data_IF_484191061311
#
_entry.id   IF_484191061311
#
_cell.length_a   1.000
_cell.length_b   1.000
_cell.length_c   1.000
_cell.angle_alpha   90.00
_cell.angle_beta   90.00
_cell.angle_gamma   90.00
#
_symmetry.space_group_name_H-M   'P 1'
#
loop_
_entity.id
_entity.type
_entity.pdbx_description
1 polymer ?
#
# COMPACT_ATOMS: atom_id res chain seq x y z
N UNK A 1 -34.67 70.06 16.22
CA UNK A 1 -34.73 69.16 15.06
C UNK A 1 -33.19 68.37 15.17
N UNK A 2 -32.63 67.18 15.84
CA UNK A 2 -31.85 67.15 16.53
C UNK A 2 -30.89 66.02 15.47
N UNK A 3 -29.47 66.47 14.59
CA UNK A 3 -28.80 65.43 13.68
C UNK A 3 -28.13 64.50 14.10
N UNK A 4 -27.85 64.30 15.65
CA UNK A 4 -27.13 63.22 15.91
C UNK A 4 -28.41 61.94 16.16
N UNK A 5 -29.17 61.29 15.79
CA UNK A 5 -30.73 60.49 16.08
C UNK A 5 -29.86 59.28 14.56
N UNK A 6 -29.74 60.11 13.27
CA UNK A 6 -29.33 59.38 12.20
C UNK A 6 -28.00 58.99 11.80
N UNK A 7 -27.12 58.73 13.22
CA UNK A 7 -25.83 58.52 12.88
C UNK A 7 -25.91 56.76 13.45
N UNK A 8 -27.01 56.35 14.50
CA UNK A 8 -26.70 55.25 14.92
C UNK A 8 -27.65 53.84 13.97
N UNK A 9 -28.20 54.10 13.06
CA UNK A 9 -29.17 53.03 11.84
C UNK A 9 -28.00 52.72 11.14
N UNK A 10 -27.18 52.89 10.84
CA UNK A 10 -26.25 52.79 9.24
C UNK A 10 -25.06 51.14 9.69
N UNK A 11 -24.87 50.92 11.01
CA UNK A 11 -23.76 50.29 11.32
C UNK A 11 -24.28 48.92 11.53
N UNK A 12 -25.21 48.41 11.40
CA UNK A 12 -26.15 47.09 11.55
C UNK A 12 -26.44 46.23 10.54
N UNK A 13 -25.38 46.00 9.49
CA UNK A 13 -25.75 45.70 8.32
C UNK A 13 -24.63 45.02 7.23
N UNK A 14 -23.54 44.78 8.29
CA UNK A 14 -22.40 44.05 7.76
C UNK A 14 -22.53 42.34 8.90
N UNK A 15 -23.72 42.10 8.73
CA UNK A 15 -23.38 40.60 9.42
C UNK A 15 -22.70 39.76 7.68
N UNK A 16 -21.27 39.62 8.80
CA UNK A 16 -20.54 38.68 7.25
C UNK A 16 -20.65 37.51 7.28
N UNK A 17 -21.75 36.79 6.70
CA UNK A 17 -21.42 35.63 5.92
C UNK A 17 -20.49 35.05 5.82
N UNK A 18 -19.68 34.78 6.26
CA UNK A 18 -18.18 33.89 6.40
C UNK A 18 -19.14 32.51 6.23
N UNK A 19 -19.38 32.23 4.45
CA UNK A 19 -19.57 30.74 4.40
C UNK A 19 -18.40 29.85 4.55
N UNK A 20 -18.27 29.19 5.51
CA UNK A 20 -17.30 27.75 6.20
C UNK A 20 -17.59 26.88 4.63
N UNK A 21 -17.02 27.07 3.64
CA UNK A 21 -16.58 26.02 3.03
C UNK A 21 -16.13 25.08 3.96
N UNK A 22 -17.07 23.80 4.47
CA UNK A 22 -16.68 23.10 5.08
C UNK A 22 -16.33 22.25 3.62
N UNK A 23 -14.78 21.62 3.05
CA UNK A 23 -14.33 20.98 2.74
C UNK A 23 -14.33 19.89 3.34
N UNK A 24 -15.32 18.98 3.05
CA UNK A 24 -15.50 17.31 3.33
C UNK A 24 -14.09 16.96 2.58
N UNK A 25 -13.09 16.60 3.43
CA UNK A 25 -11.93 15.92 3.30
C UNK A 25 -12.76 14.22 2.56
N UNK A 26 -13.35 14.20 2.15
CA UNK A 26 -13.97 11.85 1.69
C UNK A 26 -12.59 11.59 1.49
N UNK A 27 -12.48 10.99 3.21
CA UNK A 27 -11.68 9.87 3.28
C UNK A 27 -12.27 9.13 2.22
N UNK A 28 -11.01 8.81 1.44
CA UNK A 28 -11.50 7.18 0.83
C UNK A 28 -10.69 6.00 1.35
N UNK A 29 -11.31 5.88 2.25
CA UNK A 29 -10.97 4.33 2.91
C UNK A 29 -11.38 3.60 1.93
N UNK A 30 -10.40 3.31 1.24
CA UNK A 30 -10.47 1.99 0.32
C UNK A 30 -9.86 1.75 -0.66
N UNK A 31 -8.81 2.71 -1.07
CA UNK A 31 -8.30 2.14 -2.31
C UNK A 31 -6.72 2.04 -2.65
N UNK A 32 -6.57 0.94 -2.07
CA UNK A 32 -4.74 0.95 -1.74
C UNK A 32 -4.08 1.00 -2.79
N UNK A 33 -4.32 2.04 -3.71
CA UNK A 33 -3.08 1.78 -5.10
C UNK A 33 -2.07 2.65 -4.41
N UNK A 34 -0.71 1.49 -4.79
CA UNK A 34 0.53 2.04 -4.65
C UNK A 34 1.67 2.17 -5.90
N UNK A 35 2.32 3.70 -6.32
CA UNK A 35 3.01 3.76 -6.66
C UNK A 35 4.20 2.86 -6.98
N UNK A 36 4.88 2.57 -8.30
CA UNK A 36 5.78 1.68 -8.00
C UNK A 36 6.88 2.62 -9.52
N UNK A 37 7.58 3.36 -8.93
CA UNK A 37 8.06 4.29 -10.15
C UNK A 37 9.22 4.10 -9.96
N UNK A 38 9.93 2.91 -9.71
CA UNK A 38 10.93 2.44 -10.15
C UNK A 38 10.85 1.55 -11.37
N UNK A 39 11.84 1.99 -12.67
CA UNK A 39 11.95 1.05 -13.69
C UNK A 39 12.78 -0.10 -13.34
N UNK A 40 14.06 0.09 -12.72
CA UNK A 40 14.32 -1.51 -12.83
C UNK A 40 14.25 -2.16 -11.95
N UNK A 41 13.40 -1.89 -10.38
CA UNK A 41 12.93 -2.72 -9.77
C UNK A 41 11.61 -3.53 -10.82
N UNK A 42 10.72 -2.95 -11.41
CA UNK A 42 9.54 -3.06 -12.05
C UNK A 42 10.07 -4.76 -12.99
N UNK A 43 11.47 -4.02 -13.16
CA UNK A 43 11.95 -4.96 -14.69
C UNK A 43 12.63 -6.76 -14.13
N UNK A 44 13.12 -6.18 -13.29
CA UNK A 44 13.95 -7.46 -12.49
C UNK A 44 13.02 -8.43 -11.35
N UNK A 45 12.03 -7.46 -10.51
CA UNK A 45 11.48 -8.18 -10.07
C UNK A 45 10.18 -8.34 -10.25
N UNK A 46 9.34 -7.95 -11.53
CA UNK A 46 8.17 -8.28 -11.77
C UNK A 46 8.20 -9.56 -13.16
N UNK A 47 9.66 -10.06 -13.44
CA UNK A 47 9.58 -11.06 -14.29
C UNK A 47 9.44 -12.42 -13.82
N UNK A 48 9.16 -12.55 -12.42
CA UNK A 48 8.90 -14.10 -11.80
C UNK A 48 7.44 -13.92 -10.99
N UNK A 49 7.37 -12.34 -10.45
CA UNK A 49 5.90 -12.34 -9.41
C UNK A 49 5.29 -10.69 -9.62
N UNK A 50 4.59 -10.45 -9.09
CA UNK A 50 3.99 -8.77 -9.08
C UNK A 50 5.13 -8.19 -8.29
N UNK A 51 5.53 -7.09 -9.00
CA UNK A 51 6.56 -6.25 -7.76
C UNK A 51 5.90 -5.50 -7.16
N UNK A 52 6.28 -6.44 -5.76
CA UNK A 52 5.28 -5.60 -4.65
C UNK A 52 6.11 -4.36 -4.36
N UNK A 53 4.63 -3.79 -3.39
CA UNK A 53 4.64 -1.97 -2.99
C UNK A 53 5.98 -2.31 -2.27
N UNK A 54 6.65 -1.44 -1.83
CA UNK A 54 7.70 -1.05 -0.84
C UNK A 54 7.07 -0.72 0.64
N UNK A 55 5.80 -0.31 0.29
CA UNK A 55 5.07 0.48 1.36
C UNK A 55 4.35 -0.81 2.38
N UNK A 56 4.41 -2.12 1.88
CA UNK A 56 4.16 -3.15 2.39
C UNK A 56 5.17 -3.56 3.57
N UNK A 57 6.64 -3.68 3.55
CA UNK A 57 7.63 -4.20 4.42
C UNK A 57 8.43 -3.24 4.69
N UNK A 58 8.66 -2.95 5.88
CA UNK A 58 9.80 -2.19 6.66
C UNK A 58 11.08 -2.06 6.23
N UNK A 59 12.08 -1.09 6.35
CA UNK A 59 13.29 -1.22 5.45
C UNK A 59 14.56 -1.72 5.74
N UNK A 60 14.25 -2.27 7.33
CA UNK A 60 15.23 -4.00 7.53
C UNK A 60 14.91 -5.04 6.69
N UNK A 61 13.45 -5.30 6.86
CA UNK A 61 13.45 -6.08 5.92
C UNK A 61 13.64 -6.25 4.16
N UNK A 62 13.44 -5.09 3.73
CA UNK A 62 13.98 -4.67 2.12
C UNK A 62 15.47 -4.89 2.15
N UNK A 63 16.37 -4.29 3.23
CA UNK A 63 18.00 -4.64 3.13
C UNK A 63 18.15 -6.10 3.31
N UNK A 64 17.54 -7.20 4.16
CA UNK A 64 17.02 -8.45 4.56
C UNK A 64 17.00 -9.05 2.95
N UNK A 65 15.57 -8.62 2.50
CA UNK A 65 15.41 -9.30 1.72
C UNK A 65 16.57 -9.24 0.20
N UNK A 66 17.11 -7.83 -0.04
CA UNK A 66 18.08 -7.20 -0.97
C UNK A 66 19.42 -8.07 -0.76
N UNK A 67 19.90 -8.45 0.25
CA UNK A 67 21.53 -9.10 0.99
C UNK A 67 21.16 -10.80 0.35
N UNK A 68 19.70 -10.98 0.68
CA UNK A 68 19.18 -12.68 0.44
C UNK A 68 18.84 -12.91 -0.97
N UNK A 69 19.16 -12.44 -2.05
CA UNK A 69 18.54 -12.34 -3.27
C UNK A 69 19.32 -13.13 -4.27
N UNK A 70 20.58 -14.31 -3.94
CA UNK A 70 21.89 -15.17 -4.24
C UNK A 70 20.81 -16.55 -3.77
N UNK A 71 19.92 -16.43 -2.74
CA UNK A 71 19.15 -17.59 -2.38
C UNK A 71 17.56 -17.25 -1.96
N UNK A 72 16.87 -16.45 -2.80
CA UNK A 72 15.59 -16.02 -3.03
C UNK A 72 14.60 -17.00 -3.02
N UNK A 73 14.07 -17.61 -1.75
CA UNK A 73 13.14 -18.57 -1.76
C UNK A 73 13.40 -19.65 -2.64
N UNK A 74 14.68 -20.05 -2.69
CA UNK A 74 14.86 -21.21 -3.81
C UNK A 74 15.12 -20.70 -5.07
N UNK A 75 15.60 -19.78 -5.28
CA UNK A 75 15.86 -19.25 -6.36
C UNK A 75 17.13 -18.51 -6.73
N UNK A 76 17.96 -18.26 -7.17
CA UNK A 76 19.26 -17.09 -7.70
C UNK A 76 18.27 -15.83 -8.54
N UNK A 77 18.21 -15.01 -7.76
CA UNK A 77 17.71 -13.68 -8.26
C UNK A 77 18.92 -12.20 -7.84
N UNK A 78 19.80 -12.89 -7.98
CA UNK A 78 21.59 -12.02 -8.02
C UNK A 78 21.28 -11.03 -9.26
N UNK A 79 21.61 -9.78 -9.11
CA UNK A 79 21.47 -8.90 -9.68
C UNK A 79 22.78 -8.24 -9.54
N UNK A 80 22.82 -7.21 -11.16
CA UNK A 80 24.56 -6.63 -11.30
C UNK A 80 24.30 -5.44 -9.61
N UNK A 81 25.55 -5.26 -9.25
CA UNK A 81 26.24 -4.38 -7.90
C UNK A 81 25.58 -2.83 -8.08
N UNK A 82 25.28 -2.37 -9.81
CA UNK A 82 24.58 -0.83 -9.48
C UNK A 82 22.70 -0.94 -9.45
N UNK A 83 22.67 -1.99 -10.49
CA UNK A 83 21.39 -2.44 -10.57
C UNK A 83 20.52 -2.16 -8.74
N UNK A 84 21.04 -3.61 -7.77
CA UNK A 84 20.69 -4.03 -7.27
C UNK A 84 20.95 -2.60 -5.66
N UNK A 85 21.72 -1.74 -6.05
CA UNK A 85 22.41 -0.45 -5.07
C UNK A 85 20.88 0.15 -5.68
N UNK A 86 20.26 0.74 -6.93
CA UNK A 86 19.15 1.61 -6.88
C UNK A 86 18.06 0.86 -6.46
N UNK A 87 17.75 -0.43 -6.63
CA UNK A 87 16.56 -0.87 -6.35
C UNK A 87 16.48 -1.19 -4.80
N UNK A 88 17.70 -1.42 -4.03
CA UNK A 88 17.57 -0.74 -2.53
C UNK A 88 17.46 0.38 -2.27
N UNK A 89 17.64 1.40 -3.16
CA UNK A 89 18.04 2.57 -2.62
C UNK A 89 16.29 3.12 -2.47
N UNK A 90 15.45 2.92 -3.42
CA UNK A 90 14.08 2.81 -4.01
C UNK A 90 13.07 2.21 -2.96
N UNK A 91 13.27 1.34 -2.47
CA UNK A 91 12.74 -0.13 -1.11
C UNK A 91 12.65 0.80 -0.16
N UNK A 92 14.00 1.46 0.06
CA UNK A 92 14.21 1.32 1.29
C UNK A 92 13.52 2.99 1.74
N UNK A 93 13.43 4.02 0.61
CA UNK A 93 12.91 5.22 0.62
C UNK A 93 11.40 5.06 0.61
N UNK A 94 11.01 4.30 0.14
CA UNK A 94 9.68 4.10 0.64
C UNK A 94 8.89 3.10 1.02
N UNK A 95 9.53 2.36 1.89
CA UNK A 95 9.77 1.26 2.84
C UNK A 95 8.17 1.64 3.85
N UNK A 96 7.56 1.00 4.46
CA UNK A 96 6.30 0.99 5.35
C UNK A 96 6.86 1.00 6.49
N UNK A 97 6.29 1.33 7.70
CA UNK A 97 6.86 1.44 9.36
C UNK A 97 6.60 0.29 9.86
N UNK A 98 5.80 -0.51 9.29
CA UNK A 98 5.25 -1.59 10.18
C UNK A 98 5.49 -2.74 10.67
N UNK A 99 6.19 -3.51 10.41
CA UNK A 99 6.51 -4.48 10.07
C UNK A 99 7.91 -5.31 10.42
N UNK A 100 8.19 -5.59 12.26
CA UNK A 100 9.33 -6.08 12.60
C UNK A 100 8.23 -6.78 13.09
N UNK A 101 8.73 -8.27 13.27
CA UNK A 101 8.28 -9.47 14.14
C UNK A 101 8.37 -9.02 15.80
N UNK A 102 7.86 -9.53 16.69
CA UNK A 102 7.71 -9.39 17.46
C UNK A 102 9.25 -9.53 18.27
N UNK A 103 10.01 -10.10 17.87
CA UNK A 103 11.49 -10.27 18.22
C UNK A 103 12.37 -9.14 17.80
N UNK A 104 12.15 -8.43 16.59
CA UNK A 104 12.70 -7.21 16.07
C UNK A 104 13.89 -7.87 14.66
N UNK A 105 13.03 -9.15 14.67
CA UNK A 105 13.99 -9.31 13.68
C UNK A 105 12.76 -9.24 12.11
N UNK A 106 14.02 -8.74 10.97
CA UNK A 106 13.42 -8.45 9.50
C UNK A 106 12.47 -9.76 9.49
N UNK A 107 11.28 -8.84 8.73
CA UNK A 107 10.40 -10.25 8.43
C UNK A 107 10.43 -10.13 6.83
N UNK A 108 10.59 -11.54 5.79
CA UNK A 108 10.84 -11.36 4.96
C UNK A 108 10.06 -11.67 3.49
N UNK A 109 8.55 -11.78 4.34
CA UNK A 109 7.81 -11.95 3.32
C UNK A 109 6.82 -11.27 4.06
N UNK A 110 5.90 -10.40 3.15
CA UNK A 110 4.33 -9.60 3.48
C UNK A 110 3.33 -10.80 4.22
N UNK A 111 3.26 -11.91 3.56
CA UNK A 111 2.65 -12.85 4.20
C UNK A 111 2.58 -13.12 5.50
N UNK A 112 3.84 -12.53 6.15
CA UNK A 112 4.18 -13.41 6.96
C UNK A 112 4.02 -11.97 8.56
N UNK A 113 3.67 -10.95 7.72
CA UNK A 113 3.39 -9.59 8.56
C UNK A 113 1.59 -9.64 9.41
N UNK A 114 2.52 -9.06 10.46
CA UNK A 114 0.38 -9.09 11.16
C UNK A 114 -0.72 -7.82 10.44
N UNK A 115 0.06 -7.01 9.74
CA UNK A 115 -1.05 -6.36 9.12
C UNK A 115 -1.41 -7.35 8.32
N UNK A 116 -0.69 -7.82 7.36
CA UNK A 116 -1.52 -9.04 6.14
C UNK A 116 -2.36 -10.42 6.72
N UNK A 117 -2.03 -10.88 8.05
CA UNK A 117 -2.72 -11.50 8.85
C UNK A 117 -3.86 -10.79 9.30
N UNK A 118 -4.28 -9.74 9.54
CA UNK A 118 -5.13 -8.87 9.97
C UNK A 118 -6.22 -9.12 8.50
N UNK A 119 -5.63 -8.34 7.51
CA UNK A 119 -6.26 -7.81 6.46
C UNK A 119 -7.05 -8.71 6.01
N UNK A 120 -6.96 -10.11 6.35
CA UNK A 120 -6.66 -11.35 4.90
C UNK A 120 -7.26 -12.57 6.02
N UNK A 121 -7.47 -12.22 7.13
CA UNK A 121 -8.10 -13.46 8.24
C UNK A 121 -9.79 -13.75 7.59
N UNK A 122 -10.39 -12.96 7.14
CA UNK A 122 -11.50 -13.15 7.19
C UNK A 122 -12.14 -13.57 5.31
N UNK A 123 -11.17 -13.35 4.50
CA UNK A 123 -10.90 -13.54 2.76
C UNK A 123 -10.30 -14.31 2.66
N UNK A 124 -9.47 -14.92 3.03
CA UNK A 124 -8.56 -16.47 2.69
C UNK A 124 -9.15 -17.74 3.83
N UNK A 125 -10.34 -18.09 3.16
CA UNK A 125 -10.10 -19.71 3.67
C UNK A 125 -8.87 -20.27 3.96
N UNK A 126 -9.24 -21.69 4.67
CA UNK A 126 -8.39 -22.96 4.43
C UNK A 126 -8.37 -23.26 3.70
N UNK A 127 -6.87 -23.80 2.92
CA UNK A 127 -7.09 -24.32 2.14
C UNK A 127 -6.83 -23.53 0.59
N UNK A 128 -7.06 -22.52 0.58
CA UNK A 128 -7.33 -21.25 -0.60
C UNK A 128 -5.91 -21.30 -1.57
N UNK A 129 -4.78 -20.73 -0.38
CA UNK A 129 -3.05 -20.76 -1.14
C UNK A 129 -2.83 -22.26 -1.76
N UNK A 130 -3.14 -23.20 -1.35
CA UNK A 130 -3.15 -24.81 -2.08
C UNK A 130 -3.85 -25.08 -3.32
N UNK A 131 -4.67 -24.08 -3.58
CA UNK A 131 -5.88 -24.11 -5.11
C UNK A 131 -4.74 -24.02 -6.28
N UNK A 132 -4.95 -24.95 -7.27
CA UNK A 132 -3.86 -24.38 -8.50
C UNK A 132 -4.19 -23.36 -9.08
N UNK A 133 -5.02 -22.01 -9.35
CA UNK A 133 -4.95 -21.14 -9.07
C UNK A 133 -4.89 -20.34 -8.76
N UNK A 134 -4.31 -20.36 -7.17
CA UNK A 134 -3.60 -19.70 -6.50
C UNK A 134 -2.59 -20.28 -5.80
N UNK A 135 -1.49 -21.48 -6.20
CA UNK A 135 -0.53 -21.98 -6.01
C UNK A 135 -0.02 -21.26 -4.51
N UNK A 136 0.08 -20.33 -4.23
CA UNK A 136 0.78 -19.62 -2.94
C UNK A 136 -0.09 -18.51 -2.41
N UNK A 137 0.33 -18.11 -1.26
CA UNK A 137 -0.14 -16.76 -0.30
C UNK A 137 0.77 -15.59 -0.99
N UNK A 138 1.34 -15.49 -1.54
CA UNK A 138 2.45 -14.23 -2.33
C UNK A 138 2.20 -14.51 -3.29
N UNK A 139 1.03 -15.04 -4.20
CA UNK A 139 0.67 -15.02 -5.25
C UNK A 139 -0.66 -13.72 -4.91
N UNK A 140 -0.29 -12.65 -4.99
CA UNK A 140 -1.30 -11.53 -4.87
C UNK A 140 -2.40 -10.98 -6.01
N UNK A 141 -2.03 -11.58 -7.44
CA UNK A 141 -2.05 -11.44 -8.99
C UNK A 141 -3.52 -12.34 -8.58
N UNK A 142 -3.28 -13.53 -8.22
CA UNK A 142 -4.28 -14.78 -7.75
C UNK A 142 -5.94 -13.85 -7.30
N UNK A 143 -5.54 -13.10 -6.24
CA UNK A 143 -7.33 -12.18 -5.95
C UNK A 143 -7.12 -10.70 -6.20
N UNK A 144 -5.78 -10.13 -6.69
CA UNK A 144 -5.73 -8.71 -6.73
C UNK A 144 -5.84 -8.44 -8.32
N UNK A 145 -6.73 -8.22 -8.69
CA UNK A 145 -6.49 -8.43 -10.34
C UNK A 145 -5.86 -7.43 -11.08
N UNK A 146 -5.89 -6.43 -10.01
CA UNK A 146 -4.72 -4.89 -10.27
C UNK A 146 -3.37 -4.95 -9.85
N UNK A 147 -2.78 -5.81 -9.07
CA UNK A 147 -1.74 -5.91 -8.38
C UNK A 147 -0.43 -5.60 -9.08
N UNK A 148 -0.63 -5.99 -10.37
CA UNK A 148 0.64 -5.30 -11.53
C UNK A 148 0.33 -4.28 -11.68
N UNK A 149 -0.31 -3.20 -11.40
CA UNK A 149 -1.00 -1.58 -11.49
C UNK A 149 -0.42 -1.38 -10.03
N UNK A 150 -0.47 -1.92 -9.18
CA UNK A 150 -0.08 -1.56 -7.44
C UNK A 150 -1.82 -1.36 -7.45
N UNK A 151 -2.66 -1.76 -7.73
CA UNK A 151 -3.79 -1.78 -7.08
C UNK A 151 -4.33 -3.18 -6.23
N UNK A 152 -4.51 -2.77 -5.39
CA UNK A 152 -4.84 -3.72 -3.83
C UNK A 152 -6.20 -3.34 -3.42
N UNK A 153 -7.12 -2.69 -4.21
CA UNK A 153 -8.55 -2.12 -3.64
C UNK A 153 -9.30 -3.04 -4.05
N UNK A 154 -10.90 -3.05 -3.66
CA UNK A 154 -11.97 -4.05 -3.20
C UNK A 154 -11.93 -4.36 -4.59
N UNK A 155 -12.22 -2.91 -5.45
CA UNK A 155 -12.92 -3.09 -6.86
C UNK A 155 -12.66 -4.43 -7.46
N UNK A 156 -11.27 -4.66 -7.86
CA UNK A 156 -10.61 -5.76 -8.22
C UNK A 156 -10.27 -7.07 -7.88
N UNK A 157 -11.16 -7.19 -6.53
CA UNK A 157 -10.94 -8.36 -5.35
C UNK A 157 -11.39 -9.11 -6.29
N UNK A 158 -10.86 -10.75 -6.50
CA UNK A 158 -11.59 -11.35 -7.21
C UNK A 158 -10.89 -13.07 -5.97
N UNK A 159 -11.82 -13.07 -5.12
CA UNK A 159 -10.68 -14.81 -4.65
C UNK A 159 -11.07 -16.20 -4.81
N UNK A 160 -10.27 -17.18 -5.67
CA UNK A 160 -10.78 -18.03 -6.36
C UNK A 160 -11.17 -19.40 -5.45
N UNK A 161 -12.55 -19.59 -5.78
CA UNK A 161 -13.54 -20.11 -5.14
C UNK A 161 -14.30 -19.25 -3.57
N UNK A 162 -13.98 -18.63 -3.56
CA UNK A 162 -14.78 -17.20 -2.79
C UNK A 162 -15.99 -16.93 -3.11
N UNK A 163 -17.05 -16.46 -2.23
CA UNK A 163 -18.01 -15.47 -2.72
C UNK A 163 -17.94 -14.29 -3.03
N UNK A 164 -18.16 -14.04 -4.16
CA UNK A 164 -17.97 -12.27 -4.78
C UNK A 164 -19.19 -11.75 -3.60
N UNK A 165 -18.62 -11.05 -2.42
CA UNK A 165 -19.70 -10.15 -1.87
C UNK A 165 -19.84 -8.70 -2.52
#
# INVERSE_FOLDING_TARGET
MNPLRNALKLSAMYVIAAATTAHALSAHAGEHVYRIDNAAYRQECASCHVAYPPALLAAPSWRAVMDGLPKHFGTDASLEPAVRADILAFLVQNAGGRDTSASGKPLLRISDTPWFAREHRKEIAAGTPSRPEVKSIANCGACHKGADNGDYGKTGLQVPGGRAR
#
